data_IF_997144906985
#
_entry.id   IF_997144906985
#
_cell.length_a   1.000
_cell.length_b   1.000
_cell.length_c   1.000
_cell.angle_alpha   90.00
_cell.angle_beta   90.00
_cell.angle_gamma   90.00
#
_symmetry.space_group_name_H-M   'P 1'
#
loop_
_entity.id
_entity.type
_entity.pdbx_description
1 polymer ?
#
# COMPACT_ATOMS: atom_id res chain seq x y z
N UNK A 1 17.67 -26.80 26.45
CA UNK A 1 16.83 -25.66 26.49
C UNK A 1 16.86 -25.55 25.20
N UNK A 2 16.14 -25.04 23.69
CA UNK A 2 16.71 -24.89 22.70
C UNK A 2 14.81 -24.40 22.29
N UNK A 3 15.22 -22.72 22.16
CA UNK A 3 14.26 -22.24 21.62
C UNK A 3 13.74 -22.29 20.47
N UNK A 4 13.45 -23.31 19.69
CA UNK A 4 12.75 -22.86 18.25
C UNK A 4 11.72 -21.60 18.20
N UNK A 5 11.82 -20.61 17.68
CA UNK A 5 11.22 -19.43 17.24
C UNK A 5 10.52 -19.64 16.17
N UNK A 6 8.94 -20.07 16.42
CA UNK A 6 8.17 -19.91 15.03
C UNK A 6 8.34 -19.24 14.16
N UNK A 7 9.14 -18.99 13.01
CA UNK A 7 8.64 -17.93 12.05
C UNK A 7 7.61 -17.96 11.53
N UNK A 8 6.29 -17.06 12.00
CA UNK A 8 5.34 -16.82 11.96
C UNK A 8 4.92 -16.67 9.83
N UNK A 9 4.13 -17.03 9.51
CA UNK A 9 3.80 -17.41 8.33
C UNK A 9 2.89 -16.11 7.88
N UNK A 10 3.37 -14.98 7.97
CA UNK A 10 1.97 -13.97 7.10
C UNK A 10 1.52 -14.15 5.59
N UNK A 11 0.19 -14.85 5.80
CA UNK A 11 -0.29 -15.11 4.65
C UNK A 11 -0.91 -13.59 3.94
N UNK A 12 0.31 -13.13 2.79
CA UNK A 12 -0.15 -12.02 2.41
C UNK A 12 -1.79 -11.34 1.65
N UNK A 13 -2.64 -11.60 2.32
CA UNK A 13 -3.61 -10.66 1.36
C UNK A 13 -3.62 -9.62 1.44
N UNK A 14 -2.98 -8.96 0.24
CA UNK A 14 -3.22 -7.89 -0.68
C UNK A 14 -5.02 -7.43 -0.54
N UNK A 15 -5.23 -7.15 0.61
CA UNK A 15 -6.13 -6.21 0.83
C UNK A 15 -5.90 -4.95 0.96
N UNK A 16 -6.48 -4.18 -0.10
CA UNK A 16 -5.84 -3.06 -0.61
C UNK A 16 -5.53 -1.88 0.66
N UNK A 17 -6.88 -2.52 1.59
CA UNK A 17 -6.56 -2.13 2.91
C UNK A 17 -7.91 -1.28 3.69
N UNK A 18 -8.93 -0.59 2.40
CA UNK A 18 -10.14 0.03 2.63
C UNK A 18 -11.01 -0.31 2.59
N UNK A 19 -12.35 0.56 3.02
CA UNK A 19 -14.02 -0.12 2.96
C UNK A 19 -14.51 0.80 1.48
N UNK A 20 -15.27 0.12 0.87
CA UNK A 20 -16.61 1.26 0.42
C UNK A 20 -17.52 1.57 0.47
N UNK A 21 -18.01 3.09 0.50
CA UNK A 21 -19.41 3.27 1.54
C UNK A 21 -20.52 2.93 0.67
N UNK A 22 -21.33 2.13 1.56
CA UNK A 22 -22.74 1.78 1.01
C UNK A 22 -23.44 2.07 0.33
N UNK A 23 -23.20 3.70 0.14
CA UNK A 23 -24.26 4.68 -0.24
C UNK A 23 -24.05 5.14 -1.75
N UNK A 24 -22.34 5.86 -1.32
CA UNK A 24 -22.22 6.22 -3.40
C UNK A 24 -21.18 5.36 -3.60
N UNK A 25 -20.82 3.95 -3.00
CA UNK A 25 -19.34 3.42 -3.54
C UNK A 25 -18.63 4.12 -3.40
N UNK A 26 -18.36 5.15 -2.45
CA UNK A 26 -16.86 6.03 -2.40
C UNK A 26 -16.11 5.39 -1.67
N UNK A 27 -14.59 5.22 -1.94
CA UNK A 27 -13.43 4.55 -1.14
C UNK A 27 -13.52 5.60 0.35
N UNK A 28 -13.07 4.51 1.46
CA UNK A 28 -13.15 5.07 2.66
C UNK A 28 -11.67 4.28 3.29
N UNK A 29 -11.15 4.68 4.30
CA UNK A 29 -10.44 4.05 5.03
C UNK A 29 -8.43 4.17 4.51
N UNK A 30 -7.82 3.07 5.04
CA UNK A 30 -6.60 3.17 3.66
C UNK A 30 -6.31 2.47 2.86
N UNK A 31 -6.11 2.70 1.69
CA UNK A 31 -5.81 2.58 0.62
C UNK A 31 -4.50 2.63 -0.25
N UNK A 32 -4.21 1.34 -1.00
CA UNK A 32 -3.09 1.12 -1.85
C UNK A 32 -3.26 1.34 -3.36
N UNK A 33 -3.16 1.90 -3.92
CA UNK A 33 -3.23 2.24 -5.64
C UNK A 33 -1.69 2.23 -6.27
N UNK A 34 -2.02 1.59 -7.34
CA UNK A 34 -1.11 1.19 -8.54
C UNK A 34 -0.69 2.12 -9.16
N UNK A 35 0.65 2.49 -9.71
CA UNK A 35 1.05 3.44 -10.54
C UNK A 35 0.46 3.28 -12.07
N UNK A 36 -0.17 4.18 -12.97
CA UNK A 36 -0.65 3.79 -13.84
C UNK A 36 0.45 3.45 -15.14
N UNK A 37 1.29 3.30 -14.65
CA UNK A 37 2.34 3.00 -15.54
C UNK A 37 3.04 1.32 -14.77
N UNK A 38 2.53 0.93 -13.71
CA UNK A 38 2.60 -0.21 -13.24
C UNK A 38 2.73 -1.49 -14.61
N UNK A 39 4.03 -2.40 -14.46
CA UNK A 39 4.11 -3.13 -14.74
C UNK A 39 5.33 -4.07 -14.20
N UNK A 40 5.49 -5.22 -15.15
CA UNK A 40 6.77 -5.81 -14.41
C UNK A 40 8.20 -5.03 -14.10
N UNK A 41 9.03 -4.42 -15.50
CA UNK A 41 10.23 -3.23 -14.92
C UNK A 41 9.62 -2.09 -13.81
N UNK A 42 8.41 -1.47 -13.81
CA UNK A 42 8.16 -0.57 -12.72
C UNK A 42 7.01 -1.16 -11.61
N UNK A 43 7.28 -1.23 -10.74
CA UNK A 43 6.42 -1.78 -9.73
C UNK A 43 6.60 -0.25 -8.56
N UNK A 44 5.52 0.55 -9.05
CA UNK A 44 5.09 1.75 -8.30
C UNK A 44 4.24 1.65 -7.72
N UNK A 45 3.66 1.91 -6.02
CA UNK A 45 2.55 1.70 -5.59
C UNK A 45 2.56 3.18 -4.66
N UNK A 46 1.07 3.47 -4.11
CA UNK A 46 0.76 4.54 -3.47
C UNK A 46 0.09 4.18 -2.09
N UNK A 47 0.27 4.28 -0.99
CA UNK A 47 -0.46 4.53 0.08
C UNK A 47 -0.82 5.47 1.15
N UNK A 48 -2.16 5.57 1.15
CA UNK A 48 -2.52 6.46 1.89
C UNK A 48 -3.84 6.24 2.27
N UNK A 49 -4.54 7.49 2.56
CA UNK A 49 -5.87 7.49 3.43
C UNK A 49 -6.74 8.11 2.30
N UNK A 50 -8.12 7.35 1.96
CA UNK A 50 -9.34 7.53 1.28
C UNK A 50 -10.69 8.60 2.70
N UNK A 51 -10.80 9.64 2.18
CA UNK A 51 -12.80 9.83 3.30
C UNK A 51 -13.36 10.48 1.95
N UNK A 52 -14.28 9.96 1.73
CA UNK A 52 -15.51 10.91 1.52
C UNK A 52 -15.05 10.59 -0.96
N UNK A 53 -14.29 8.98 -0.74
CA UNK A 53 -13.50 9.20 -2.34
C UNK A 53 -12.61 9.98 -2.78
N UNK A 54 -12.00 11.02 -1.69
CA UNK A 54 -10.71 11.54 -2.07
C UNK A 54 -9.73 11.52 -0.87
N UNK A 55 -8.61 11.66 -1.41
CA UNK A 55 -7.27 11.46 -1.18
C UNK A 55 -6.96 12.46 0.10
N UNK A 56 -6.69 12.06 1.09
CA UNK A 56 -6.37 13.08 2.63
C UNK A 56 -5.18 12.62 3.07
N UNK A 57 -4.54 13.80 3.86
CA UNK A 57 -3.29 12.96 4.56
C UNK A 57 -2.45 12.74 3.72
N UNK A 58 -1.26 12.00 4.55
CA UNK A 58 -0.05 11.91 3.97
C UNK A 58 0.13 10.74 2.98
N UNK A 59 0.20 10.60 1.93
CA UNK A 59 0.89 9.21 0.71
C UNK A 59 1.90 9.03 0.49
N UNK A 60 2.22 7.46 0.59
CA UNK A 60 3.46 7.34 0.53
C UNK A 60 3.70 6.34 -1.10
N UNK A 61 4.42 7.34 -2.04
CA UNK A 61 5.07 6.27 -2.94
C UNK A 61 5.80 5.38 -2.45
N UNK A 62 5.80 4.10 -3.34
CA UNK A 62 6.59 3.08 -2.69
C UNK A 62 7.14 2.24 -3.89
N UNK A 63 8.23 2.04 -4.35
CA UNK A 63 8.71 1.05 -5.31
C UNK A 63 9.54 0.07 -5.00
N UNK A 64 9.49 -1.31 -5.32
CA UNK A 64 10.41 -2.65 -5.66
C UNK A 64 11.31 -2.39 -6.41
N UNK A 65 12.18 -2.46 -5.98
CA UNK A 65 13.67 -2.68 -6.51
C UNK A 65 13.86 -4.57 -7.10
N UNK A 66 13.82 -4.54 -8.59
CA UNK A 66 13.98 -5.91 -9.03
C UNK A 66 15.06 -6.45 -8.86
N UNK A 67 16.32 -5.86 -8.52
CA UNK A 67 17.39 -6.47 -7.89
C UNK A 67 18.02 -6.75 -6.77
N UNK A 68 16.69 -6.48 -5.65
CA UNK A 68 16.53 -6.81 -4.02
C UNK A 68 15.36 -7.49 -3.70
N UNK A 69 14.54 -8.29 -4.71
CA UNK A 69 13.69 -8.65 -4.35
C UNK A 69 13.07 -9.41 -3.08
N UNK A 70 14.56 -9.41 -2.15
CA UNK A 70 13.65 -9.55 -0.91
C UNK A 70 13.33 -8.47 0.24
N UNK A 71 13.75 -7.36 -0.30
CA UNK A 71 13.74 -6.01 0.65
C UNK A 71 12.39 -5.69 0.50
N UNK A 72 11.76 -6.14 -0.61
CA UNK A 72 10.17 -5.68 -0.45
C UNK A 72 10.02 -3.88 -1.34
N UNK A 73 8.68 -3.20 -1.08
CA UNK A 73 8.94 -2.16 -1.36
C UNK A 73 9.41 -1.43 -0.09
N UNK A 74 10.06 -0.24 -1.25
CA UNK A 74 11.14 0.66 -0.38
C UNK A 74 10.19 2.14 -0.87
N UNK A 75 10.09 2.67 1.02
CA UNK A 75 9.90 4.05 0.59
C UNK A 75 10.26 4.92 -0.29
N UNK A 76 9.79 5.82 -1.19
CA UNK A 76 10.08 6.94 -2.15
C UNK A 76 10.04 8.35 -1.27
N UNK A 77 8.90 8.63 -0.98
CA UNK A 77 8.39 9.49 -0.73
C UNK A 77 7.03 10.27 -0.21
N UNK A 78 6.71 11.13 0.13
CA UNK A 78 5.86 11.36 0.90
C UNK A 78 4.67 12.75 0.33
N UNK A 79 3.15 12.19 -0.07
CA UNK A 79 2.46 13.22 -0.56
C UNK A 79 2.14 13.57 0.36
N UNK A 80 1.59 15.52 0.45
CA UNK A 80 0.56 15.35 1.51
C UNK A 80 -0.91 16.37 0.66
N UNK A 81 -2.01 15.78 1.06
CA UNK A 81 -3.33 16.28 0.82
C UNK A 81 -4.07 16.77 1.48
N UNK A 82 -4.55 17.99 1.17
CA UNK A 82 -5.22 18.62 1.86
C UNK A 82 -6.48 18.13 2.74
N UNK A 83 -7.43 18.32 3.76
CA UNK A 83 -8.21 17.61 4.70
C UNK A 83 -9.72 18.49 4.41
#
# INVERSE_FOLDING_TARGET
MVHIVQKKKFSQCIDAGGVYNEGDGSKIGVWIELDEEFNDDKQVIYKGEFKNGKKVGLWVEMKRDMDKIEEGFEKIQEIKYDN
#
